data_IF_311343605837
#
_entry.id   IF_311343605837
#
_cell.length_a   1.000
_cell.length_b   1.000
_cell.length_c   1.000
_cell.angle_alpha   90.00
_cell.angle_beta   90.00
_cell.angle_gamma   90.00
#
_symmetry.space_group_name_H-M   'P 1'
#
loop_
_entity.id
_entity.type
_entity.pdbx_description
1 polymer ?
#
# COMPACT_ATOMS: atom_id res chain seq x y z
N UNK A 1 1.73 17.58 -4.79
CA UNK A 1 1.65 16.12 -4.00
C UNK A 1 1.30 16.49 -2.10
N UNK A 2 0.76 15.86 -1.77
CA UNK A 2 0.42 16.08 0.02
C UNK A 2 0.08 14.44 0.71
N UNK A 3 1.80 14.78 0.91
CA UNK A 3 1.68 13.56 2.12
C UNK A 3 0.53 14.15 3.12
N UNK A 4 -0.16 13.66 3.73
CA UNK A 4 -0.87 13.80 4.98
C UNK A 4 -0.15 12.87 5.98
N UNK A 5 0.82 13.88 6.45
CA UNK A 5 2.15 13.06 7.67
C UNK A 5 1.66 12.97 9.19
N UNK A 6 0.44 12.92 9.53
CA UNK A 6 -0.62 12.91 10.79
C UNK A 6 -0.70 11.80 10.85
N UNK A 7 -1.39 10.52 9.77
CA UNK A 7 -2.02 10.06 10.09
C UNK A 7 -1.41 8.54 9.03
N UNK A 8 0.01 8.41 8.27
CA UNK A 8 0.75 7.87 7.70
C UNK A 8 0.18 7.56 6.66
N UNK A 9 -1.18 8.06 6.40
CA UNK A 9 -1.81 7.51 4.79
C UNK A 9 -1.01 8.24 3.42
N UNK A 10 -1.11 6.76 2.69
CA UNK A 10 -0.43 6.77 1.25
C UNK A 10 -1.35 6.95 0.84
N UNK A 11 -1.94 7.53 -0.15
CA UNK A 11 -2.85 7.58 -0.95
C UNK A 11 -2.17 7.74 -2.36
N UNK A 12 -2.26 6.93 -3.57
CA UNK A 12 -1.21 6.95 -4.34
C UNK A 12 -2.36 6.34 -5.83
N UNK A 13 -2.27 6.62 -6.91
CA UNK A 13 -2.41 5.73 -8.29
C UNK A 13 -0.91 4.66 -8.44
N UNK A 14 -1.05 3.89 -7.73
CA UNK A 14 -0.07 3.21 -8.28
C UNK A 14 0.14 2.59 -10.01
N UNK A 15 -1.07 2.61 -10.69
CA UNK A 15 -0.81 2.29 -12.05
C UNK A 15 -0.91 3.71 -12.83
N UNK A 16 -0.60 4.91 -12.63
CA UNK A 16 -0.36 6.08 -13.68
C UNK A 16 1.08 7.11 -13.22
N UNK A 17 1.32 6.38 -14.36
CA UNK A 17 2.93 7.44 -15.08
C UNK A 17 4.41 6.65 -14.57
N UNK A 18 5.36 6.59 -15.94
CA UNK A 18 6.62 6.49 -15.57
C UNK A 18 7.45 7.20 -14.45
N UNK A 19 7.63 6.81 -13.53
CA UNK A 19 8.16 7.17 -12.34
C UNK A 19 7.58 7.31 -10.86
N UNK A 20 6.04 6.79 -11.08
CA UNK A 20 5.16 6.56 -9.85
C UNK A 20 5.88 5.46 -9.12
N UNK A 21 6.47 4.49 -9.55
CA UNK A 21 7.17 3.51 -8.60
C UNK A 21 7.87 4.01 -8.11
N UNK A 22 8.79 5.53 -8.25
CA UNK A 22 10.07 5.36 -7.32
C UNK A 22 9.47 6.44 -6.88
N UNK A 23 8.22 7.17 -6.71
CA UNK A 23 8.02 8.31 -6.13
C UNK A 23 7.40 7.39 -5.02
N UNK A 24 6.21 6.28 -5.31
CA UNK A 24 5.73 5.41 -4.32
C UNK A 24 6.86 4.71 -3.30
N UNK A 25 7.90 4.53 -3.68
CA UNK A 25 8.80 3.84 -3.21
C UNK A 25 9.31 4.81 -2.12
N UNK A 26 9.81 5.84 -2.31
CA UNK A 26 10.02 7.07 -1.82
C UNK A 26 9.56 7.50 -0.52
N UNK A 27 8.05 7.08 -1.14
CA UNK A 27 6.91 7.91 -0.12
C UNK A 27 6.81 6.61 0.94
N UNK A 28 6.60 5.88 0.78
CA UNK A 28 6.27 4.49 2.14
C UNK A 28 7.68 4.24 2.52
N UNK A 29 8.97 4.74 2.12
CA UNK A 29 10.43 4.66 2.67
C UNK A 29 10.09 5.69 3.79
N UNK A 30 9.65 7.19 3.70
CA UNK A 30 9.94 7.99 4.22
C UNK A 30 8.36 7.96 6.02
N UNK A 31 7.41 6.88 5.29
CA UNK A 31 6.28 6.82 6.13
C UNK A 31 6.73 5.93 7.20
N UNK A 32 7.60 4.64 6.40
CA UNK A 32 8.36 3.45 7.46
C UNK A 32 9.01 4.08 8.58
N UNK A 33 9.92 5.10 8.32
CA UNK A 33 10.79 6.08 8.98
C UNK A 33 10.07 6.48 10.41
N UNK A 34 8.76 7.10 9.92
CA UNK A 34 8.49 7.85 10.95
C UNK A 34 6.69 6.94 11.66
N UNK A 35 6.14 5.70 11.10
CA UNK A 35 5.39 5.21 11.87
C UNK A 35 5.64 4.37 12.49
N UNK A 36 4.98 4.62 13.96
CA UNK A 36 5.37 3.47 15.12
C UNK A 36 4.56 2.45 14.82
N UNK A 37 3.31 2.24 14.43
CA UNK A 37 3.07 1.17 14.62
C UNK A 37 1.66 0.49 13.18
N UNK A 38 1.49 2.05 12.11
CA UNK A 38 0.42 1.22 10.59
C UNK A 38 1.08 2.25 10.16
N UNK A 39 0.92 1.79 8.45
CA UNK A 39 1.00 2.79 7.64
C UNK A 39 -0.45 2.27 6.53
N UNK A 40 -1.52 3.11 6.03
CA UNK A 40 -2.36 3.23 5.78
C UNK A 40 -2.59 3.71 4.34
N UNK A 41 -2.59 2.21 3.39
CA UNK A 41 -2.34 2.81 1.80
C UNK A 41 -3.85 2.71 1.17
N UNK A 42 -3.82 3.97 0.98
CA UNK A 42 -5.69 4.24 0.04
C UNK A 42 -5.50 4.21 -1.51
N UNK A 43 -6.07 2.35 -2.17
CA UNK A 43 -5.94 2.22 -3.43
C UNK A 43 -7.19 3.09 -4.23
N UNK A 44 -6.87 3.81 -5.36
CA UNK A 44 -8.15 4.52 -6.24
C UNK A 44 -8.70 3.09 -7.23
N UNK A 45 -9.74 3.80 -7.96
CA UNK A 45 -10.77 2.68 -8.31
C UNK A 45 -10.15 2.21 -9.57
N UNK A 46 -8.98 2.66 -10.02
CA UNK A 46 -8.55 2.46 -11.31
C UNK A 46 -7.16 1.54 -11.41
N UNK A 47 -7.09 1.08 -9.97
CA UNK A 47 -5.87 0.34 -9.61
C UNK A 47 -6.24 -1.55 -9.86
N UNK A 48 -6.20 -1.59 -11.00
CA UNK A 48 -6.47 -3.18 -11.30
C UNK A 48 -6.05 -4.16 -11.07
N UNK A 49 -5.11 -4.15 -9.86
CA UNK A 49 -4.29 -4.83 -9.42
C UNK A 49 -3.13 -5.91 -10.37
N UNK A 50 -2.23 -4.58 -11.29
CA UNK A 50 -1.47 -5.09 -11.69
C UNK A 50 -0.10 -5.70 -10.64
N UNK A 51 0.40 -7.01 -11.79
CA UNK A 51 1.51 -7.65 -11.28
C UNK A 51 2.95 -6.81 -10.87
N UNK A 52 2.89 -5.57 -11.14
CA UNK A 52 3.87 -4.63 -10.45
C UNK A 52 3.26 -4.17 -9.37
N UNK A 53 2.41 -3.76 -8.92
CA UNK A 53 1.05 -3.22 -8.27
C UNK A 53 2.03 -4.26 -7.03
N UNK A 54 1.42 -5.46 -7.08
CA UNK A 54 1.38 -6.60 -5.81
C UNK A 54 2.93 -6.71 -5.85
N UNK A 55 3.70 -6.54 -6.63
CA UNK A 55 5.04 -6.73 -6.73
C UNK A 55 5.76 -5.85 -5.47
N UNK A 56 5.24 -4.05 -5.47
CA UNK A 56 5.56 -3.31 -5.01
C UNK A 56 5.24 -3.44 -3.74
N UNK A 57 3.89 -3.75 -3.14
CA UNK A 57 3.29 -4.30 -1.88
C UNK A 57 3.40 -4.70 -1.19
N UNK A 58 4.30 -6.10 -1.81
CA UNK A 58 4.93 -7.02 -1.49
C UNK A 58 6.65 -6.83 -1.07
N UNK A 59 7.29 -6.00 -1.73
CA UNK A 59 8.68 -5.59 -1.72
C UNK A 59 8.04 -4.14 -0.33
N UNK A 60 7.13 -3.68 -0.62
CA UNK A 60 7.33 -2.50 0.73
C UNK A 60 6.60 -3.50 2.28
N UNK A 61 6.00 -4.85 2.09
CA UNK A 61 6.08 -5.44 3.29
C UNK A 61 7.48 -5.83 3.84
N UNK A 62 8.46 -6.25 3.11
CA UNK A 62 9.50 -7.10 3.33
C UNK A 62 10.61 -5.85 3.74
N UNK A 63 10.41 -4.76 3.44
CA UNK A 63 11.44 -3.46 3.50
C UNK A 63 11.49 -2.38 4.95
N UNK A 64 9.68 -2.64 5.29
CA UNK A 64 8.93 -2.08 6.41
C UNK A 64 9.46 -3.13 7.79
N UNK A 65 9.61 -2.42 8.73
CA UNK A 65 10.02 -3.02 9.72
C UNK A 65 8.48 -4.01 10.23
N UNK A 66 8.77 -5.17 10.77
CA UNK A 66 8.00 -6.20 11.59
C UNK A 66 6.69 -6.16 12.62
N UNK A 67 6.91 -4.64 12.95
CA UNK A 67 6.17 -4.65 14.12
C UNK A 67 5.03 -3.52 13.65
N UNK A 68 5.44 -2.98 12.26
CA UNK A 68 4.43 -2.16 11.76
C UNK A 68 3.45 -2.84 10.64
N UNK A 69 2.16 -2.46 10.53
CA UNK A 69 1.11 -2.58 9.76
C UNK A 69 0.59 -2.00 8.64
N UNK A 70 0.72 -2.99 8.11
CA UNK A 70 0.31 -2.20 6.50
C UNK A 70 -1.16 -2.61 6.25
N UNK A 71 -1.80 -1.44 6.34
CA UNK A 71 -3.57 -1.20 6.07
C UNK A 71 -3.41 -1.18 4.42
N UNK A 72 -3.90 -2.05 3.89
CA UNK A 72 -4.72 -1.36 2.30
C UNK A 72 -6.78 -1.02 2.32
N UNK A 73 -6.52 -0.20 2.17
CA UNK A 73 -8.03 0.62 2.07
C UNK A 73 -8.59 0.56 0.32
N UNK A 74 -9.72 0.24 0.60
CA UNK A 74 -10.21 0.66 -0.54
C UNK A 74 -10.14 -0.49 -1.70
N UNK A 75 -9.26 -1.65 -0.80
CA UNK A 75 -8.31 -2.77 -1.71
C UNK A 75 -9.22 -3.33 -2.53
N UNK A 76 -9.10 -3.40 -4.31
CA UNK A 76 -9.97 -4.00 -4.93
C UNK A 76 -9.52 -5.78 -4.78
N UNK A 77 -10.59 -6.46 -5.20
CA UNK A 77 -11.03 -8.06 -4.54
C UNK A 77 -9.75 -9.06 -5.58
N UNK A 78 -9.19 -8.51 -6.57
CA UNK A 78 -8.04 -9.35 -7.52
C UNK A 78 -7.45 -8.83 -6.53
N UNK A 79 -6.56 -7.47 -6.05
CA UNK A 79 -5.78 -7.15 -5.23
C UNK A 79 -5.29 -8.31 -3.93
N UNK A 80 -6.36 -7.87 -3.23
CA UNK A 80 -6.14 -9.02 -2.52
C UNK A 80 -6.51 -10.39 -2.51
N UNK A 81 -6.93 -11.27 -3.44
CA UNK A 81 -6.47 -12.06 -3.86
C UNK A 81 -5.17 -12.83 -4.22
N UNK A 82 -4.03 -11.57 -5.12
CA UNK A 82 -3.25 -11.69 -5.68
C UNK A 82 -2.23 -11.86 -4.65
N UNK A 83 -2.39 -10.46 -3.32
CA UNK A 83 -1.64 -10.66 -2.58
C UNK A 83 -1.52 -12.12 -1.56
N UNK A 84 -2.86 -12.51 -1.25
CA UNK A 84 -3.00 -13.69 -0.60
C UNK A 84 -2.20 -15.04 -1.23
N UNK A 85 -2.15 -14.95 -2.47
CA UNK A 85 -1.61 -16.06 -3.36
C UNK A 85 -0.17 -15.87 -3.73
N UNK A 86 0.61 -14.73 -3.68
CA UNK A 86 1.50 -14.58 -4.07
C UNK A 86 2.57 -14.33 -2.70
N UNK A 87 2.19 -14.10 -1.55
CA UNK A 87 2.94 -14.05 -0.39
C UNK A 87 2.33 -13.90 1.02
N UNK A 88 1.31 -15.22 0.78
CA UNK A 88 0.72 -15.74 1.90
C UNK A 88 -0.34 -15.05 2.74
N UNK A 89 -0.64 -13.52 2.39
CA UNK A 89 -1.29 -12.12 2.76
C UNK A 89 -0.81 -11.95 4.01
N UNK A 90 -0.14 -12.46 4.59
CA UNK A 90 0.83 -12.49 5.99
C UNK A 90 1.08 -10.85 5.80
N UNK A 91 0.63 -10.10 7.10
CA UNK A 91 0.82 -8.47 7.81
C UNK A 91 0.47 -7.55 6.82
N UNK A 92 -0.54 -7.76 5.82
CA UNK A 92 -1.70 -6.98 5.18
C UNK A 92 -3.19 -7.20 5.56
N UNK A 93 -3.10 -5.44 6.26
CA UNK A 93 -4.80 -5.70 7.31
C UNK A 93 -5.52 -4.99 5.53
N UNK A 94 -6.76 -5.43 5.12
CA UNK A 94 -7.14 -5.26 4.18
C UNK A 94 -8.64 -4.68 5.19
N UNK A 95 -9.02 -2.96 5.10
CA UNK A 95 -9.70 -2.69 5.16
C UNK A 95 -10.76 -2.17 3.86
N UNK A 96 -12.32 -2.35 4.58
CA UNK A 96 -13.06 -2.02 3.28
C UNK A 96 -13.49 -0.55 3.62
N UNK A 97 -13.06 0.28 2.43
CA UNK A 97 -13.82 1.24 2.28
C UNK A 97 -15.17 1.66 3.52
N UNK A 98 -15.48 2.60 4.01
CA UNK A 98 -16.49 3.40 5.09
C UNK A 98 -17.18 4.03 3.56
N UNK A 99 -17.70 3.35 2.69
CA UNK A 99 -18.67 3.90 1.59
C UNK A 99 -19.84 3.96 2.23
N UNK A 100 -20.10 5.56 3.11
CA UNK A 100 -21.38 6.01 3.22
C UNK A 100 -22.30 5.92 1.76
#
# INVERSE_FOLDING_TARGET
MELDTKDNILSFPLNTLPGGAAEFRRSYELAAKSAREQITVEMHDNEDGSLATIGMLINMRKSIDQDVTICLQNCQPKVKYLLTVMDDGEGFVFKEGLLA
#
